data_IF_261049412607
#
_entry.id   IF_261049412607
#
_cell.length_a   1.000
_cell.length_b   1.000
_cell.length_c   1.000
_cell.angle_alpha   90.00
_cell.angle_beta   90.00
_cell.angle_gamma   90.00
#
_symmetry.space_group_name_H-M   'P 1'
#
loop_
_entity.id
_entity.type
_entity.pdbx_description
1 polymer ?
2 polymer ?
3 non-polymer ?
4 non-polymer ?
5 water ?
#
# COMPACT_ATOMS: atom_id res chain seq x y z
N UNK A 1 7.51 7.09 3.23
CA UNK A 1 7.04 7.21 4.63
C UNK A 1 7.75 8.40 5.25
N UNK A 2 7.01 9.40 5.68
CA UNK A 2 7.56 10.54 6.38
C UNK A 2 7.57 10.24 7.87
N UNK A 3 8.67 10.58 8.57
CA UNK A 3 8.91 10.39 10.01
C UNK A 3 9.07 8.93 10.41
N UNK A 4 9.48 8.07 9.48
CA UNK A 4 9.64 6.65 9.75
C UNK A 4 10.98 6.29 10.44
N UNK A 5 11.18 5.03 10.69
CA UNK A 5 12.42 4.43 11.04
C UNK A 5 12.71 3.27 10.10
N UNK A 6 13.97 2.86 9.83
CA UNK A 6 14.23 1.67 9.06
C UNK A 6 13.61 0.43 9.68
N UNK A 7 12.93 -0.43 8.92
CA UNK A 7 12.43 -1.71 9.37
C UNK A 7 13.57 -2.76 9.43
N UNK A 8 13.53 -3.76 10.30
CA UNK A 8 14.41 -4.90 10.29
C UNK A 8 14.12 -5.70 9.03
N UNK A 9 15.09 -6.45 8.48
CA UNK A 9 14.94 -7.11 7.16
C UNK A 9 13.80 -8.07 7.11
N UNK A 10 13.47 -8.64 8.24
CA UNK A 10 12.48 -9.67 8.23
C UNK A 10 11.23 -9.31 8.99
N UNK A 11 11.04 -8.06 9.22
CA UNK A 11 9.78 -7.67 9.92
C UNK A 11 8.47 -7.81 9.13
N UNK A 12 8.42 -7.34 7.84
CA UNK A 12 7.27 -7.23 6.96
C UNK A 12 7.43 -7.94 5.62
N UNK A 13 7.47 -9.27 5.63
CA UNK A 13 7.81 -10.08 4.46
C UNK A 13 6.76 -10.21 3.37
N UNK A 14 5.57 -9.68 3.55
CA UNK A 14 4.57 -9.49 2.55
C UNK A 14 4.74 -8.23 1.71
N UNK A 15 5.61 -7.29 2.10
CA UNK A 15 5.90 -6.08 1.31
C UNK A 15 6.57 -6.36 -0.04
N UNK A 16 6.06 -5.84 -1.11
CA UNK A 16 6.78 -5.89 -2.31
C UNK A 16 7.09 -4.49 -2.85
N UNK A 17 8.02 -4.39 -3.79
CA UNK A 17 8.21 -3.16 -4.58
C UNK A 17 7.63 -3.30 -5.98
N UNK A 18 6.74 -2.45 -6.44
CA UNK A 18 6.24 -2.39 -7.81
C UNK A 18 7.03 -1.44 -8.70
N UNK A 19 7.77 -1.96 -9.59
CA UNK A 19 8.69 -1.19 -10.37
C UNK A 19 8.33 -1.10 -11.88
N UNK A 20 8.66 -0.03 -12.64
CA UNK A 20 8.41 0.03 -14.09
C UNK A 20 9.71 0.23 -14.83
N UNK A 21 9.80 -0.11 -16.13
CA UNK A 21 11.03 -0.06 -16.89
C UNK A 21 11.19 1.35 -17.33
N UNK A 22 12.35 1.92 -17.07
CA UNK A 22 12.68 3.32 -17.31
C UNK A 22 13.99 3.39 -18.11
N UNK A 23 13.86 3.35 -19.42
CA UNK A 23 15.01 3.22 -20.29
C UNK A 23 15.56 1.80 -20.40
N UNK A 24 16.71 1.65 -19.77
CA UNK A 24 17.14 0.29 -19.57
C UNK A 24 17.31 -0.01 -18.09
N UNK A 25 16.59 0.76 -17.25
CA UNK A 25 16.65 0.53 -15.82
C UNK A 25 15.26 0.28 -15.29
N UNK A 26 15.08 -0.07 -14.01
CA UNK A 26 13.78 -0.29 -13.41
C UNK A 26 13.72 0.66 -12.24
N UNK A 27 12.71 1.47 -12.07
CA UNK A 27 12.55 2.32 -10.90
C UNK A 27 11.35 1.92 -10.04
N UNK A 28 11.43 2.11 -8.76
CA UNK A 28 10.32 1.96 -7.89
C UNK A 28 9.22 2.97 -8.18
N UNK A 29 7.94 2.55 -8.21
CA UNK A 29 6.78 3.47 -8.30
C UNK A 29 5.85 3.38 -7.09
N UNK A 30 5.61 2.19 -6.64
CA UNK A 30 4.56 1.84 -5.64
C UNK A 30 4.94 0.69 -4.75
N UNK A 31 4.25 0.48 -3.68
CA UNK A 31 4.30 -0.77 -2.98
C UNK A 31 3.15 -1.70 -3.39
N UNK A 32 3.06 -2.84 -2.70
CA UNK A 32 2.04 -3.85 -2.91
C UNK A 32 2.14 -4.88 -1.79
N UNK A 33 1.24 -5.79 -1.64
CA UNK A 33 1.36 -6.85 -0.68
C UNK A 33 1.24 -8.15 -1.45
N UNK A 34 2.12 -9.12 -1.21
CA UNK A 34 2.00 -10.47 -1.69
C UNK A 34 0.87 -11.24 -1.04
N UNK A 35 -0.20 -11.56 -1.70
CA UNK A 35 -1.37 -12.26 -1.14
C UNK A 35 -1.54 -13.73 -1.53
N UNK A 36 -0.86 -14.18 -2.57
CA UNK A 36 -0.70 -15.57 -2.96
C UNK A 36 0.69 -15.67 -3.53
N UNK A 37 1.21 -16.88 -3.84
CA UNK A 37 2.50 -16.95 -4.51
C UNK A 37 2.62 -16.33 -5.86
N UNK A 38 1.54 -16.07 -6.53
CA UNK A 38 1.53 -15.48 -7.81
C UNK A 38 0.50 -14.38 -7.93
N UNK A 39 0.11 -13.77 -6.80
CA UNK A 39 -0.88 -12.64 -6.77
C UNK A 39 -0.38 -11.55 -5.83
N UNK A 40 -0.32 -10.35 -6.36
CA UNK A 40 -0.04 -9.11 -5.66
C UNK A 40 -1.25 -8.18 -5.62
N UNK A 41 -1.53 -7.63 -4.48
CA UNK A 41 -2.52 -6.58 -4.31
C UNK A 41 -1.79 -5.22 -4.19
N UNK A 42 -2.32 -4.19 -4.91
CA UNK A 42 -1.82 -2.90 -4.97
C UNK A 42 -2.95 -1.97 -5.29
N UNK A 43 -2.70 -0.68 -5.50
CA UNK A 43 -3.69 0.38 -5.83
C UNK A 43 -3.87 0.45 -7.35
N UNK A 44 -5.12 0.62 -7.76
CA UNK A 44 -5.49 0.89 -9.13
C UNK A 44 -4.77 2.09 -9.70
N UNK A 45 -4.60 3.22 -8.96
CA UNK A 45 -3.90 4.36 -9.57
C UNK A 45 -2.43 4.09 -9.84
N UNK A 46 -1.84 3.03 -9.30
CA UNK A 46 -0.43 2.67 -9.58
C UNK A 46 -0.26 2.08 -10.94
N UNK A 47 -1.31 1.47 -11.45
CA UNK A 47 -1.29 0.71 -12.69
C UNK A 47 -2.23 1.26 -13.73
N UNK A 48 -2.59 2.51 -13.60
CA UNK A 48 -3.43 3.29 -14.50
C UNK A 48 -2.88 3.53 -15.91
N UNK A 49 -1.55 3.65 -15.96
CA UNK A 49 -0.67 3.97 -17.03
C UNK A 49 -0.17 2.78 -17.84
N UNK A 50 0.15 3.09 -19.05
CA UNK A 50 0.72 2.15 -19.96
C UNK A 50 2.25 2.08 -19.84
N UNK A 51 2.73 1.33 -18.80
CA UNK A 51 4.18 1.14 -18.48
C UNK A 51 4.42 -0.35 -18.46
N UNK A 52 5.67 -0.78 -18.50
CA UNK A 52 5.98 -2.21 -18.25
C UNK A 52 6.28 -2.37 -16.77
N UNK A 53 5.66 -3.30 -16.05
CA UNK A 53 5.83 -3.49 -14.62
C UNK A 53 6.53 -4.78 -14.33
N UNK A 54 7.21 -4.74 -13.20
CA UNK A 54 7.79 -5.89 -12.44
C UNK A 54 7.58 -5.83 -10.93
N UNK A 55 7.51 -6.96 -10.28
CA UNK A 55 7.50 -7.11 -8.86
C UNK A 55 8.82 -7.62 -8.31
N UNK A 56 9.29 -6.99 -7.27
CA UNK A 56 10.41 -7.46 -6.39
C UNK A 56 9.91 -7.88 -5.02
N UNK A 57 10.03 -9.18 -4.71
CA UNK A 57 9.88 -9.69 -3.39
C UNK A 57 11.20 -9.91 -2.62
N UNK A 58 11.18 -9.86 -1.27
CA UNK A 58 12.41 -9.99 -0.52
C UNK A 58 13.33 -8.77 -0.57
N UNK A 59 12.80 -7.60 -0.83
CA UNK A 59 13.60 -6.42 -1.09
C UNK A 59 13.72 -5.74 0.25
N UNK A 60 14.92 -5.22 0.60
CA UNK A 60 15.12 -4.35 1.73
C UNK A 60 15.74 -3.00 1.30
N UNK A 61 16.84 -2.98 0.53
CA UNK A 61 17.54 -1.80 0.06
C UNK A 61 17.23 -1.66 -1.42
N UNK A 62 16.52 -0.60 -1.86
CA UNK A 62 16.31 -0.53 -3.33
C UNK A 62 17.59 -0.52 -4.19
N UNK A 63 18.67 0.10 -3.71
CA UNK A 63 19.88 0.39 -4.49
C UNK A 63 21.03 -0.63 -4.36
N UNK A 64 20.90 -1.66 -3.53
CA UNK A 64 22.03 -2.56 -3.26
C UNK A 64 21.51 -3.96 -3.27
N UNK A 65 22.29 -4.97 -3.56
CA UNK A 65 21.82 -6.32 -3.51
C UNK A 65 21.81 -6.78 -2.05
N UNK A 66 20.66 -7.28 -1.67
CA UNK A 66 20.38 -7.89 -0.36
C UNK A 66 20.83 -9.33 -0.25
N UNK A 67 20.92 -10.08 -1.33
CA UNK A 67 21.14 -11.49 -1.23
C UNK A 67 19.81 -12.20 -1.03
N UNK A 68 18.62 -11.55 -1.09
CA UNK A 68 17.32 -12.18 -0.84
C UNK A 68 16.23 -11.95 -1.87
N UNK A 69 16.40 -11.12 -2.86
CA UNK A 69 15.40 -10.67 -3.84
C UNK A 69 14.86 -11.75 -4.77
N UNK A 70 13.60 -11.70 -5.21
CA UNK A 70 13.22 -12.47 -6.36
C UNK A 70 12.53 -11.54 -7.30
N UNK A 71 12.85 -11.52 -8.57
CA UNK A 71 12.34 -10.53 -9.52
C UNK A 71 11.38 -11.18 -10.48
N UNK A 72 10.18 -10.71 -10.57
CA UNK A 72 9.14 -11.44 -11.34
C UNK A 72 8.33 -10.50 -12.20
N UNK A 73 7.94 -10.95 -13.40
CA UNK A 73 7.14 -10.14 -14.28
C UNK A 73 5.67 -10.08 -13.91
N UNK A 74 4.92 -9.14 -14.47
CA UNK A 74 3.44 -9.09 -14.33
C UNK A 74 2.75 -9.58 -15.61
N UNK A 75 2.03 -10.62 -15.51
CA UNK A 75 1.30 -11.26 -16.52
C UNK A 75 -0.05 -10.59 -16.72
N UNK A 76 -0.90 -10.34 -15.69
CA UNK A 76 -2.21 -9.74 -15.96
C UNK A 76 -2.54 -8.71 -14.91
N UNK A 77 -3.04 -7.55 -15.30
CA UNK A 77 -3.46 -6.57 -14.33
C UNK A 77 -4.98 -6.55 -14.35
N UNK A 78 -5.59 -6.77 -13.19
CA UNK A 78 -7.05 -6.62 -13.02
C UNK A 78 -7.34 -5.46 -12.08
N UNK A 79 -7.83 -4.34 -12.63
CA UNK A 79 -8.27 -3.19 -11.83
C UNK A 79 -9.71 -3.35 -11.44
N UNK A 80 -10.12 -2.79 -10.29
CA UNK A 80 -11.53 -2.89 -9.93
C UNK A 80 -12.40 -2.22 -11.02
N UNK A 81 -13.49 -2.90 -11.52
CA UNK A 81 -14.40 -2.37 -12.56
C UNK A 81 -15.06 -1.01 -12.33
N UNK A 82 -15.15 -0.57 -11.08
CA UNK A 82 -15.68 0.75 -10.76
C UNK A 82 -14.66 1.84 -10.62
N UNK A 83 -13.36 1.56 -10.70
CA UNK A 83 -12.28 2.56 -10.52
C UNK A 83 -12.30 3.65 -11.62
N UNK A 84 -12.20 4.93 -11.24
CA UNK A 84 -12.24 6.04 -12.16
C UNK A 84 -11.02 6.91 -11.88
N UNK A 85 -10.09 6.75 -12.78
CA UNK A 85 -8.84 7.51 -12.80
C UNK A 85 -8.97 8.99 -12.48
N UNK A 86 -10.10 9.62 -12.75
CA UNK A 86 -10.31 11.04 -12.47
C UNK A 86 -10.90 11.32 -11.08
N UNK A 87 -11.28 10.28 -10.35
CA UNK A 87 -11.87 10.53 -9.02
C UNK A 87 -11.26 9.56 -7.99
N UNK A 88 -10.05 9.74 -7.40
CA UNK A 88 -9.50 8.84 -6.33
C UNK A 88 -10.39 8.78 -5.07
N UNK A 89 -11.12 9.90 -4.85
CA UNK A 89 -11.97 10.03 -3.67
C UNK A 89 -13.26 9.28 -3.78
N UNK A 90 -13.58 8.81 -4.91
CA UNK A 90 -14.70 7.94 -5.09
C UNK A 90 -14.45 6.54 -4.55
N UNK A 91 -13.14 6.20 -4.44
CA UNK A 91 -12.70 4.90 -3.95
C UNK A 91 -12.49 3.87 -5.04
N UNK A 92 -12.56 2.61 -4.71
CA UNK A 92 -12.19 1.47 -5.52
C UNK A 92 -10.75 1.58 -5.95
N UNK A 93 -9.83 2.03 -5.08
CA UNK A 93 -8.41 2.15 -5.42
C UNK A 93 -7.67 0.88 -5.11
N UNK A 94 -7.94 -0.14 -5.94
CA UNK A 94 -7.51 -1.50 -5.68
C UNK A 94 -7.34 -2.24 -7.00
N UNK A 95 -6.25 -3.02 -7.15
CA UNK A 95 -5.83 -3.77 -8.32
C UNK A 95 -5.09 -5.05 -7.94
N UNK A 96 -5.33 -6.14 -8.68
CA UNK A 96 -4.70 -7.36 -8.39
C UNK A 96 -3.81 -7.71 -9.53
N UNK A 97 -2.61 -8.15 -9.29
CA UNK A 97 -1.61 -8.46 -10.31
C UNK A 97 -1.30 -9.95 -10.26
N UNK A 98 -1.55 -10.60 -11.38
CA UNK A 98 -1.10 -11.99 -11.55
C UNK A 98 0.36 -12.04 -12.02
N UNK A 99 1.23 -12.63 -11.25
CA UNK A 99 2.63 -12.68 -11.68
C UNK A 99 2.94 -13.84 -12.63
N UNK A 100 3.97 -13.62 -13.44
CA UNK A 100 4.50 -14.50 -14.50
C UNK A 100 4.91 -15.81 -13.90
N UNK A 101 5.46 -15.81 -12.67
CA UNK A 101 5.68 -17.02 -11.94
C UNK A 101 5.35 -16.92 -10.47
N UNK A 102 5.23 -18.08 -9.82
CA UNK A 102 5.16 -18.23 -8.38
C UNK A 102 6.45 -17.90 -7.67
N UNK A 103 6.42 -17.15 -6.57
CA UNK A 103 7.64 -16.91 -5.78
C UNK A 103 7.77 -18.01 -4.74
N UNK A 104 8.99 -18.23 -4.20
CA UNK A 104 9.34 -19.19 -3.13
C UNK A 104 9.29 -18.49 -1.78
N UNK A 105 8.57 -19.02 -0.84
CA UNK A 105 8.34 -18.38 0.40
C UNK A 105 9.54 -18.65 1.29
N UNK A 106 9.98 -17.78 2.12
CA UNK A 106 11.05 -18.07 3.08
C UNK A 106 11.00 -17.01 4.15
N UNK A 107 12.00 -16.75 4.93
CA UNK A 107 11.78 -15.71 5.92
C UNK A 107 11.70 -14.26 5.49
N UNK A 108 12.05 -13.98 4.21
CA UNK A 108 11.99 -12.66 3.61
C UNK A 108 10.72 -12.40 2.81
N UNK A 109 9.99 -13.48 2.51
CA UNK A 109 8.93 -13.68 1.53
C UNK A 109 7.78 -14.55 2.03
N UNK A 110 6.73 -13.88 2.57
CA UNK A 110 5.57 -14.54 3.12
C UNK A 110 4.26 -14.00 2.60
N UNK A 111 3.16 -14.62 2.76
CA UNK A 111 1.99 -14.02 2.25
C UNK A 111 1.44 -13.03 3.27
N UNK A 112 0.70 -12.01 2.87
CA UNK A 112 0.03 -11.13 3.83
C UNK A 112 -1.27 -11.69 4.33
N UNK A 113 -1.52 -11.54 5.59
CA UNK A 113 -2.76 -12.05 6.17
C UNK A 113 -3.90 -11.02 5.92
N UNK A 114 -5.02 -11.40 5.31
CA UNK A 114 -6.11 -10.50 5.10
C UNK A 114 -7.25 -10.59 6.17
N UNK A 115 -7.83 -9.43 6.54
CA UNK A 115 -8.89 -9.41 7.49
C UNK A 115 -10.07 -10.27 7.06
N UNK A 116 -10.87 -10.72 7.98
CA UNK A 116 -12.23 -11.16 7.65
C UNK A 116 -13.11 -10.01 7.10
N UNK A 117 -13.91 -10.29 6.02
CA UNK A 117 -14.90 -9.39 5.36
C UNK A 117 -15.79 -8.60 6.30
N UNK A 118 -15.87 -7.28 6.15
CA UNK A 118 -16.74 -6.42 6.93
C UNK A 118 -15.99 -5.81 8.12
N UNK A 119 -14.82 -6.39 8.47
CA UNK A 119 -14.05 -5.96 9.66
C UNK A 119 -13.75 -4.47 9.71
N UNK A 120 -14.09 -3.78 10.79
CA UNK A 120 -13.78 -2.38 11.00
C UNK A 120 -12.96 -2.25 12.28
N UNK A 121 -11.94 -1.47 12.28
CA UNK A 121 -11.18 -1.35 13.52
C UNK A 121 -11.76 -0.30 14.46
N UNK A 122 -11.49 -0.39 15.76
CA UNK A 122 -11.77 0.72 16.72
C UNK A 122 -10.93 1.93 16.40
N UNK A 123 -11.33 3.10 16.86
CA UNK A 123 -10.56 4.34 16.79
C UNK A 123 -9.27 4.17 17.58
N UNK A 124 -8.15 4.69 17.06
CA UNK A 124 -6.86 4.54 17.63
C UNK A 124 -6.36 3.10 17.71
N UNK A 125 -6.72 2.19 16.76
CA UNK A 125 -6.03 0.87 16.65
C UNK A 125 -4.61 0.96 16.11
N UNK A 126 -3.77 0.10 16.68
CA UNK A 126 -2.36 0.13 16.42
C UNK A 126 -2.00 -0.48 15.08
N UNK A 127 -1.45 0.33 14.21
CA UNK A 127 -1.09 -0.07 12.90
C UNK A 127 0.26 0.54 12.54
N UNK A 128 0.95 -0.09 11.56
CA UNK A 128 2.20 0.43 11.00
C UNK A 128 1.98 0.58 9.51
N UNK A 129 2.45 1.63 8.88
CA UNK A 129 2.61 1.72 7.41
C UNK A 129 4.05 1.38 7.03
N UNK A 130 4.28 0.65 5.92
CA UNK A 130 5.59 0.43 5.43
C UNK A 130 5.79 0.86 3.96
N UNK A 131 6.97 1.25 3.51
CA UNK A 131 7.12 1.57 2.17
C UNK A 131 8.48 2.22 1.93
N UNK A 132 8.83 2.38 0.67
CA UNK A 132 10.01 3.09 0.27
C UNK A 132 9.63 4.42 -0.31
N UNK A 133 8.41 4.95 -0.08
CA UNK A 133 8.08 6.23 -0.69
C UNK A 133 8.74 7.39 0.02
N UNK A 134 8.52 8.60 -0.54
CA UNK A 134 9.24 9.84 -0.20
C UNK A 134 9.27 10.03 1.30
N UNK A 135 10.42 10.44 1.81
CA UNK A 135 10.59 10.57 3.25
C UNK A 135 10.36 11.97 3.74
N UNK A 136 10.13 12.90 2.76
CA UNK A 136 9.62 14.28 3.00
C UNK A 136 8.58 14.61 1.94
N UNK A 137 7.76 15.61 2.17
CA UNK A 137 6.96 16.17 1.11
C UNK A 137 7.93 16.75 0.09
N UNK A 138 7.72 16.44 -1.21
CA UNK A 138 8.57 16.86 -2.37
C UNK A 138 9.99 16.46 -2.15
N UNK A 139 10.25 15.32 -1.47
CA UNK A 139 11.60 14.89 -1.08
C UNK A 139 11.99 13.75 -1.99
N UNK A 140 12.71 12.79 -1.47
CA UNK A 140 13.13 11.61 -2.23
C UNK A 140 12.71 10.28 -1.63
N UNK A 141 12.75 9.25 -2.47
CA UNK A 141 12.44 7.89 -2.05
C UNK A 141 13.40 7.50 -0.98
N UNK A 142 13.05 6.53 -0.15
CA UNK A 142 13.96 5.96 0.82
C UNK A 142 14.85 4.95 0.11
N UNK A 143 15.99 4.64 0.63
CA UNK A 143 16.69 3.47 0.09
C UNK A 143 16.30 2.16 0.72
N UNK A 144 16.15 2.16 2.04
CA UNK A 144 15.73 1.05 2.88
C UNK A 144 14.28 1.17 3.39
N UNK A 145 13.65 0.02 3.59
CA UNK A 145 12.19 -0.02 3.97
C UNK A 145 11.96 0.66 5.30
N UNK A 146 11.11 1.64 5.32
CA UNK A 146 10.79 2.46 6.47
C UNK A 146 9.43 2.00 6.98
N UNK A 147 9.26 2.18 8.28
CA UNK A 147 7.98 1.87 8.90
C UNK A 147 7.55 3.10 9.70
N UNK A 148 6.27 3.29 9.86
CA UNK A 148 5.84 4.29 10.81
C UNK A 148 4.64 3.81 11.61
N UNK A 149 4.57 4.19 12.92
CA UNK A 149 3.41 3.82 13.72
C UNK A 149 2.32 4.81 13.39
N UNK A 150 1.20 4.30 12.99
CA UNK A 150 0.13 5.14 12.42
C UNK A 150 -1.26 4.67 12.84
N UNK A 151 -1.70 5.07 14.03
CA UNK A 151 -2.96 4.63 14.59
C UNK A 151 -4.20 5.05 13.83
N UNK A 152 -5.27 4.24 13.87
CA UNK A 152 -6.43 4.55 13.09
C UNK A 152 -7.25 5.71 13.63
N UNK A 153 -8.02 6.27 12.70
CA UNK A 153 -8.95 7.37 12.89
C UNK A 153 -10.27 6.93 12.28
N UNK A 154 -11.24 6.60 13.15
CA UNK A 154 -12.47 6.10 12.66
C UNK A 154 -13.27 7.05 11.77
N UNK A 155 -14.20 6.47 11.09
CA UNK A 155 -14.92 7.12 10.04
C UNK A 155 -15.65 8.35 10.47
N UNK A 156 -16.29 8.30 11.64
CA UNK A 156 -17.00 9.47 12.17
C UNK A 156 -16.05 10.61 12.41
N UNK A 157 -14.85 10.35 12.90
CA UNK A 157 -13.90 11.43 13.03
C UNK A 157 -13.28 11.72 11.69
N UNK A 158 -12.99 10.77 10.83
CA UNK A 158 -12.30 11.12 9.62
C UNK A 158 -13.10 11.87 8.54
N UNK A 159 -14.39 11.68 8.58
CA UNK A 159 -15.28 12.31 7.65
C UNK A 159 -15.93 13.56 8.23
N UNK A 160 -15.36 14.02 9.30
CA UNK A 160 -15.75 15.26 9.91
C UNK A 160 -15.02 16.42 9.23
N UNK A 161 -15.58 17.62 9.29
CA UNK A 161 -15.13 18.66 8.38
C UNK A 161 -13.72 19.11 8.59
N UNK A 162 -13.22 18.92 9.78
CA UNK A 162 -11.87 19.34 10.29
C UNK A 162 -10.76 18.42 9.76
N UNK A 163 -11.23 17.22 9.41
CA UNK A 163 -10.48 16.13 8.78
C UNK A 163 -10.77 16.10 7.28
N UNK A 164 -11.31 14.99 6.81
CA UNK A 164 -11.43 14.88 5.38
C UNK A 164 -12.75 15.31 4.78
N UNK A 165 -13.79 15.46 5.58
CA UNK A 165 -15.16 15.68 5.04
C UNK A 165 -15.74 14.51 4.29
N UNK A 166 -16.41 14.80 3.21
CA UNK A 166 -17.03 13.89 2.27
C UNK A 166 -16.06 13.22 1.31
N UNK A 167 -14.78 13.66 1.31
CA UNK A 167 -13.75 13.08 0.51
C UNK A 167 -13.50 11.65 0.92
N UNK A 168 -13.65 11.28 2.16
CA UNK A 168 -13.44 9.91 2.64
C UNK A 168 -14.76 9.15 2.75
N UNK A 169 -14.80 7.90 2.29
CA UNK A 169 -15.97 7.08 2.30
C UNK A 169 -15.74 5.94 3.28
N UNK A 170 -16.80 5.14 3.58
CA UNK A 170 -16.80 4.08 4.53
C UNK A 170 -16.07 2.85 3.99
N UNK A 171 -15.77 2.86 2.70
CA UNK A 171 -14.85 1.93 2.07
C UNK A 171 -13.34 2.27 2.16
N UNK A 172 -12.95 3.19 3.04
CA UNK A 172 -11.61 3.65 3.28
C UNK A 172 -11.24 3.59 4.76
N UNK A 173 -9.95 3.43 5.10
CA UNK A 173 -9.44 3.49 6.46
C UNK A 173 -8.63 4.74 6.58
N UNK A 174 -8.65 5.49 7.67
CA UNK A 174 -7.80 6.61 7.85
C UNK A 174 -6.87 6.28 8.97
N UNK A 175 -5.59 6.63 8.89
CA UNK A 175 -4.58 6.37 9.91
C UNK A 175 -3.54 7.50 9.99
N UNK A 176 -3.10 7.96 11.18
CA UNK A 176 -2.05 8.97 11.31
C UNK A 176 -2.67 10.35 11.47
N UNK A 177 -2.24 11.35 10.74
CA UNK A 177 -2.79 12.72 10.88
C UNK A 177 -2.13 13.56 11.98
N UNK A 178 -1.02 13.13 12.53
CA UNK A 178 -0.30 13.90 13.58
C UNK A 178 0.62 15.06 13.16
N UNK A 179 0.59 15.35 11.88
CA UNK A 179 1.57 16.24 11.29
C UNK A 179 2.99 15.72 11.13
N UNK A 180 3.42 14.62 11.72
CA UNK A 180 4.83 14.19 11.74
C UNK A 180 5.03 12.94 10.89
N UNK A 181 4.20 11.97 11.01
CA UNK A 181 4.36 10.67 10.31
C UNK A 181 3.24 10.43 9.31
N UNK A 182 3.47 9.84 8.14
CA UNK A 182 2.45 9.68 7.08
C UNK A 182 2.95 8.70 6.05
N UNK A 183 2.06 8.37 5.16
CA UNK A 183 2.51 7.85 3.88
C UNK A 183 2.78 8.97 2.86
N UNK A 184 3.41 8.69 1.79
CA UNK A 184 3.75 9.75 0.80
C UNK A 184 3.88 9.10 -0.57
N UNK A 185 3.98 9.79 -1.68
CA UNK A 185 4.06 9.21 -3.02
C UNK A 185 5.20 8.19 -3.12
N UNK A 186 4.98 7.05 -3.76
CA UNK A 186 5.79 5.86 -3.68
C UNK A 186 5.33 4.89 -2.61
N UNK A 187 4.62 5.29 -1.51
CA UNK A 187 4.09 4.32 -0.62
C UNK A 187 2.80 3.74 -1.12
N UNK A 188 2.10 4.36 -2.11
CA UNK A 188 0.78 3.93 -2.64
C UNK A 188 0.68 2.48 -3.10
N UNK A 189 -0.37 1.75 -2.81
CA UNK A 189 -0.40 0.36 -3.11
C UNK A 189 0.07 -0.57 -2.02
N UNK A 190 0.84 -0.06 -1.05
CA UNK A 190 1.43 -0.80 0.00
C UNK A 190 0.48 -1.03 1.15
N UNK A 191 0.92 -1.86 2.10
CA UNK A 191 0.13 -2.33 3.25
C UNK A 191 0.03 -1.32 4.42
N UNK A 192 -1.09 -1.39 5.16
CA UNK A 192 -1.25 -0.87 6.46
C UNK A 192 -1.43 -2.12 7.30
N UNK A 193 -0.45 -2.53 8.13
CA UNK A 193 -0.47 -3.68 9.02
C UNK A 193 -0.96 -3.27 10.39
N UNK A 194 -2.03 -3.89 10.80
CA UNK A 194 -2.73 -3.61 12.05
C UNK A 194 -2.84 -4.83 12.93
N UNK A 195 -2.46 -4.66 14.22
CA UNK A 195 -2.49 -5.75 15.15
C UNK A 195 -3.87 -6.13 15.66
N UNK A 196 -4.34 -7.27 15.28
CA UNK A 196 -5.62 -7.85 15.64
C UNK A 196 -5.50 -9.29 16.17
N UNK A 197 -5.90 -9.45 17.44
CA UNK A 197 -5.86 -10.74 18.16
C UNK A 197 -4.49 -11.40 18.05
N UNK A 198 -3.48 -10.60 18.22
CA UNK A 198 -2.13 -10.99 18.39
C UNK A 198 -1.41 -11.19 17.09
N UNK A 199 -2.06 -10.97 15.91
CA UNK A 199 -1.51 -11.15 14.56
C UNK A 199 -1.56 -9.86 13.72
N UNK A 200 -0.57 -9.41 12.96
CA UNK A 200 -0.68 -8.30 12.06
C UNK A 200 -1.36 -8.69 10.73
N UNK A 201 -2.47 -8.09 10.38
CA UNK A 201 -3.20 -8.30 9.14
C UNK A 201 -3.21 -7.00 8.37
N UNK A 202 -3.19 -7.15 7.08
CA UNK A 202 -3.23 -6.03 6.12
C UNK A 202 -4.66 -5.48 5.90
N UNK A 203 -4.98 -4.39 6.60
CA UNK A 203 -6.24 -3.76 6.64
C UNK A 203 -6.37 -2.62 5.65
N UNK A 204 -5.22 -2.08 5.16
CA UNK A 204 -5.32 -1.04 4.20
C UNK A 204 -4.50 -1.20 2.93
N UNK A 205 -4.81 -0.51 1.90
CA UNK A 205 -3.92 -0.31 0.70
C UNK A 205 -3.69 1.18 0.53
N UNK A 206 -2.44 1.73 0.66
CA UNK A 206 -2.25 3.19 0.66
C UNK A 206 -2.74 3.85 -0.62
N UNK A 207 -3.67 4.76 -0.41
CA UNK A 207 -4.32 5.36 -1.48
C UNK A 207 -3.92 6.81 -1.72
N UNK A 208 -4.27 7.71 -0.82
CA UNK A 208 -4.06 9.16 -1.08
C UNK A 208 -3.74 9.90 0.21
N UNK A 209 -3.13 11.06 0.01
CA UNK A 209 -2.82 12.07 1.01
C UNK A 209 -3.30 13.41 0.47
N UNK A 210 -3.02 14.45 1.25
CA UNK A 210 -3.40 15.84 0.97
C UNK A 210 -2.64 16.40 -0.22
N UNK A 211 -3.29 17.25 -1.02
CA UNK A 211 -2.50 18.00 -1.98
C UNK A 211 -1.63 19.02 -1.28
N UNK A 212 -1.93 19.33 -0.02
CA UNK A 212 -1.12 20.34 0.65
C UNK A 212 0.23 19.77 0.97
N UNK A 213 0.28 18.43 1.05
CA UNK A 213 1.50 17.76 1.57
C UNK A 213 1.23 16.47 2.32
N UNK A 214 2.27 15.68 2.36
CA UNK A 214 2.15 14.31 2.91
C UNK A 214 1.87 14.16 4.39
N UNK A 215 2.68 14.76 5.24
CA UNK A 215 2.40 14.88 6.65
C UNK A 215 1.64 16.14 7.03
N UNK A 216 0.33 16.20 6.94
CA UNK A 216 -0.52 17.34 7.26
C UNK A 216 -1.39 17.12 8.49
N UNK A 217 -1.24 17.88 9.56
CA UNK A 217 -2.10 17.69 10.73
C UNK A 217 -3.58 17.70 10.42
N UNK A 218 -4.24 16.65 10.95
CA UNK A 218 -5.66 16.32 10.61
C UNK A 218 -5.94 15.96 9.16
N UNK A 219 -4.93 15.64 8.34
CA UNK A 219 -5.18 14.96 7.05
C UNK A 219 -4.55 13.56 7.13
N UNK A 220 -5.07 12.63 7.89
CA UNK A 220 -4.49 11.31 7.94
C UNK A 220 -4.29 10.69 6.55
N UNK A 221 -3.36 9.82 6.42
CA UNK A 221 -3.22 9.10 5.22
C UNK A 221 -4.47 8.20 5.00
N UNK A 222 -4.92 8.08 3.77
CA UNK A 222 -6.11 7.39 3.49
C UNK A 222 -5.82 6.10 2.73
N UNK A 223 -6.49 5.07 3.18
CA UNK A 223 -6.29 3.65 2.71
C UNK A 223 -7.53 3.08 2.10
N UNK A 224 -7.45 2.29 1.07
CA UNK A 224 -8.56 1.45 0.67
C UNK A 224 -8.77 0.38 1.75
N UNK A 225 -9.94 0.25 2.32
CA UNK A 225 -10.34 -0.71 3.32
C UNK A 225 -10.44 -2.11 2.73
N UNK A 226 -9.39 -2.88 2.91
CA UNK A 226 -9.28 -4.27 2.46
C UNK A 226 -10.50 -5.16 2.80
N UNK A 227 -11.03 -5.07 4.02
CA UNK A 227 -12.21 -5.81 4.35
C UNK A 227 -13.52 -5.53 3.59
N UNK A 228 -13.59 -4.46 2.86
CA UNK A 228 -14.66 -4.16 1.98
C UNK A 228 -14.53 -4.89 0.65
N UNK A 229 -13.41 -5.61 0.36
CA UNK A 229 -13.13 -6.13 -0.95
C UNK A 229 -12.88 -7.63 -0.98
N UNK A 230 -13.10 -8.27 0.13
CA UNK A 230 -12.72 -9.66 0.29
C UNK A 230 -13.41 -10.57 -0.73
N UNK A 231 -14.72 -10.43 -1.01
CA UNK A 231 -15.41 -11.15 -2.07
C UNK A 231 -14.91 -10.84 -3.47
N UNK A 232 -14.68 -9.59 -3.81
CA UNK A 232 -14.03 -9.25 -5.05
C UNK A 232 -12.65 -9.88 -5.30
N UNK A 233 -11.76 -9.79 -4.27
CA UNK A 233 -10.46 -10.48 -4.26
C UNK A 233 -10.56 -11.96 -4.57
N UNK A 234 -11.29 -12.62 -3.74
CA UNK A 234 -11.40 -14.04 -3.96
C UNK A 234 -12.03 -14.45 -5.27
N UNK A 235 -12.99 -13.69 -5.78
CA UNK A 235 -13.70 -13.90 -7.09
C UNK A 235 -12.77 -13.69 -8.25
N UNK A 236 -11.86 -12.73 -8.09
CA UNK A 236 -10.83 -12.54 -9.11
C UNK A 236 -9.89 -13.75 -9.15
N UNK A 237 -9.51 -14.19 -7.99
CA UNK A 237 -8.45 -15.18 -7.83
C UNK A 237 -8.91 -16.58 -8.21
N UNK A 238 -10.18 -16.89 -7.96
CA UNK A 238 -10.77 -18.12 -8.42
C UNK A 238 -10.84 -18.19 -9.94
N UNK A 239 -11.15 -17.05 -10.56
CA UNK A 239 -11.48 -17.04 -11.95
C UNK A 239 -10.30 -16.67 -12.83
N UNK A 240 -9.11 -16.42 -12.29
CA UNK A 240 -8.01 -16.14 -13.24
C UNK A 240 -6.82 -17.03 -13.00
C UNK B 1 -0.08 9.16 -2.57
N UNK B 2 -1.03 9.14 -3.49
CA UNK B 2 -1.30 10.20 -4.49
C UNK B 2 -1.81 11.48 -3.84
N UNK B 3 -1.40 12.63 -4.29
CA UNK B 3 -1.98 13.89 -3.79
C UNK B 3 -3.36 14.09 -4.35
N UNK B 4 -4.39 14.22 -3.55
CA UNK B 4 -5.76 14.22 -4.03
C UNK B 4 -6.61 15.15 -3.19
C UNK C 1 6.41 8.06 -13.33
N UNK C 2 6.52 8.40 -12.04
CA UNK C 2 7.62 8.18 -11.14
C UNK C 2 6.99 7.63 -9.86
N UNK C 3 7.42 8.04 -8.62
CA UNK C 3 6.69 7.69 -7.40
C UNK C 3 5.24 8.15 -7.40
N UNK C 4 4.31 7.20 -7.25
CA UNK C 4 2.86 7.43 -7.48
C UNK C 4 2.07 7.41 -6.20
X LIG D 1 18.11 -4.90 -2.93
X LIG E 1 -18.48 -3.87 4.37
X LIG E 1 -19.20 -4.33 5.55
X LIG E 1 -17.08 -4.27 4.43
X LIG E 1 -18.61 -2.43 4.18
X LIG E 1 -19.08 -4.59 3.21
#
# INVERSE_FOLDING_TARGET
VVGGTEAQRNSWPSQISLQYRSGSSWAHTCGGTLIRQNWVMTAAHCVDRELTFRVVVGEHNLNQNNGTEQYVGVQKIVVHPYWNTDDVAAGYDIALLRLAQSVTLNSYVQLGVLPRAGTILANNSPCYITGWGLTRTNGQLAQTLQQAYLPTVDYAICSSSSYWGSTVKNSMVCAGGDGVRSGCQGDSGGPLHCLVNGQYAVHGVTSFVSRLGCNVTRKPTVFTRVSAYISWINNVIASN
XAPA
XAPA
CA CA
SO4 S O1 O2 O3 O4
#
